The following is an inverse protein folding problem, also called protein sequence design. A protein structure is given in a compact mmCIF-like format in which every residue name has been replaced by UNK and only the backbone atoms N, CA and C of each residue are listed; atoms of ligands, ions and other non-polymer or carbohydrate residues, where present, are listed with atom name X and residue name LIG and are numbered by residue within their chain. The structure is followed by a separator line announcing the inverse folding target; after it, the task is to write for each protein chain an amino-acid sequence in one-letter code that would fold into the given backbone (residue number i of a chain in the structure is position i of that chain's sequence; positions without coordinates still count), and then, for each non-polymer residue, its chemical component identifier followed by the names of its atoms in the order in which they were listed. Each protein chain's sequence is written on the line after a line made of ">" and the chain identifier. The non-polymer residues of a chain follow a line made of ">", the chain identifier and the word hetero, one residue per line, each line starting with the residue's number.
data_IF_827838469604
#
_entry.id   IF_827838469604
#
_cell.length_a   1.000
_cell.length_b   1.000
_cell.length_c   1.000
_cell.angle_alpha   90.00
_cell.angle_beta   90.00
_cell.angle_gamma   90.00
#
_symmetry.space_group_name_H-M   'P 1'
#
loop_
_entity.id
_entity.type
_entity.pdbx_description
1 polymer ?
#
# COMPACT_ATOMS: atom_id res chain seq x y z
N UNK A 1 18.51 -1.82 -21.13
CA UNK A 1 17.98 -2.36 -19.89
C UNK A 1 17.33 -3.92 -20.27
N UNK A 2 17.66 -4.97 -19.79
CA UNK A 2 16.70 -6.00 -20.22
C UNK A 2 15.58 -6.12 -19.05
N UNK A 3 14.28 -6.38 -19.67
CA UNK A 3 12.87 -6.22 -18.81
C UNK A 3 12.76 -7.00 -17.77
N UNK A 4 13.58 -8.39 -17.58
CA UNK A 4 13.76 -8.62 -16.12
C UNK A 4 14.82 -8.28 -15.41
N UNK A 5 15.79 -7.13 -15.70
CA UNK A 5 16.13 -6.31 -14.77
C UNK A 5 15.69 -4.92 -14.39
N UNK A 6 14.04 -4.42 -15.21
CA UNK A 6 13.47 -3.25 -15.38
C UNK A 6 12.09 -4.01 -13.56
N UNK A 7 11.91 -5.06 -13.97
CA UNK A 7 11.13 -6.11 -13.05
C UNK A 7 11.84 -6.04 -11.56
N UNK A 8 12.87 -6.57 -11.86
CA UNK A 8 13.42 -6.96 -10.37
C UNK A 8 13.87 -5.59 -9.48
N UNK A 9 14.59 -4.28 -10.47
CA UNK A 9 14.27 -3.31 -9.96
C UNK A 9 12.94 -2.57 -9.55
N UNK A 10 12.33 -2.99 -9.80
CA UNK A 10 10.87 -1.80 -9.36
C UNK A 10 10.40 -3.05 -8.03
N UNK A 11 10.66 -4.60 -8.50
CA UNK A 11 10.14 -5.68 -6.88
C UNK A 11 11.47 -4.92 -5.74
N UNK A 12 12.20 -4.47 -5.89
CA UNK A 12 13.51 -4.01 -5.05
C UNK A 12 13.18 -2.67 -4.45
N UNK A 13 12.67 -1.48 -5.24
CA UNK A 13 11.98 -0.55 -5.47
C UNK A 13 11.00 -0.43 -4.13
N UNK A 14 9.86 -1.60 -4.51
CA UNK A 14 8.72 -2.08 -3.15
C UNK A 14 8.91 -2.61 -2.40
N UNK A 15 10.00 -3.25 -2.05
CA UNK A 15 10.72 -3.59 -0.83
C UNK A 15 11.50 -2.52 -0.04
N UNK A 16 12.04 -1.27 -0.49
CA UNK A 16 12.83 -0.49 -0.07
C UNK A 16 11.46 0.61 0.61
N UNK A 17 10.42 0.79 -0.18
CA UNK A 17 9.30 1.50 0.51
C UNK A 17 8.43 0.87 1.63
N UNK A 18 8.22 -0.26 1.23
CA UNK A 18 7.77 -1.31 2.80
C UNK A 18 8.94 -0.90 3.99
N UNK A 19 9.89 -1.33 3.47
CA UNK A 19 10.89 -1.30 4.64
C UNK A 19 11.30 0.56 5.36
N UNK A 20 10.91 1.47 4.24
CA UNK A 20 11.10 2.70 4.61
C UNK A 20 10.25 2.99 5.61
N UNK A 21 8.52 2.12 5.55
CA UNK A 21 7.58 2.00 6.18
C UNK A 21 7.56 1.84 7.67
N UNK A 22 8.12 0.19 7.70
CA UNK A 22 8.49 -0.37 8.91
C UNK A 22 9.72 -0.06 9.79
N UNK A 23 10.68 0.28 9.24
CA UNK A 23 11.64 1.19 9.77
C UNK A 23 11.60 2.66 10.36
N UNK A 24 10.63 3.38 9.68
CA UNK A 24 9.98 4.49 10.07
C UNK A 24 9.22 4.73 11.03
N UNK A 25 8.09 3.48 11.11
CA UNK A 25 7.15 3.19 12.28
C UNK A 25 8.19 2.85 13.76
N UNK A 26 8.82 1.49 13.46
CA UNK A 26 9.81 1.58 14.63
C UNK A 26 10.79 2.14 15.06
N UNK A 27 11.14 3.09 14.84
CA UNK A 27 11.30 4.89 14.74
C UNK A 27 10.87 5.63 15.76
N UNK A 28 9.93 5.55 15.58
CA UNK A 28 8.50 6.19 15.86
C UNK A 28 7.84 5.65 17.03
N UNK A 29 8.02 4.33 17.24
CA UNK A 29 7.18 3.48 18.50
C UNK A 29 7.71 4.66 20.12
N UNK A 30 9.00 4.66 19.81
CA UNK A 30 9.63 4.96 21.60
C UNK A 30 8.80 6.72 21.57
N UNK A 31 9.61 7.38 20.70
CA UNK A 31 8.72 9.18 20.82
C UNK A 31 7.29 8.82 20.87
N UNK A 32 6.60 8.02 20.55
CA UNK A 32 5.03 8.60 20.20
C UNK A 32 4.14 7.80 21.25
N UNK A 33 4.94 6.93 21.86
CA UNK A 33 4.87 6.61 23.44
C UNK A 33 5.23 8.04 24.32
N UNK A 34 6.26 7.94 24.26
CA UNK A 34 6.57 8.83 25.39
C UNK A 34 6.04 10.76 25.64
N UNK A 35 5.25 10.83 24.07
CA UNK A 35 4.54 12.29 24.05
C UNK A 35 3.28 11.74 24.03
N UNK A 36 2.67 10.52 24.51
CA UNK A 36 1.22 9.94 25.05
C UNK A 36 0.17 10.61 23.30
N UNK A 37 0.86 9.91 22.52
CA UNK A 37 0.11 9.88 21.28
C UNK A 37 -0.20 8.73 20.98
N UNK A 38 -1.07 7.65 22.03
CA UNK A 38 -2.04 6.77 21.91
C UNK A 38 -3.09 7.42 22.45
N UNK A 39 -4.09 6.66 20.68
CA UNK A 39 -5.50 7.10 20.19
C UNK A 39 -6.01 6.81 21.61
N UNK A 40 -6.08 5.72 22.04
CA UNK A 40 -7.17 4.80 23.01
C UNK A 40 -6.42 4.91 24.03
N UNK A 41 -7.34 4.77 25.22
CA UNK A 41 -7.35 4.57 26.69
C UNK A 41 -6.82 3.13 27.33
N UNK A 42 -6.99 1.98 26.76
CA UNK A 42 -7.06 0.71 26.80
C UNK A 42 -6.54 -0.08 25.49
N UNK A 43 -5.00 -0.30 25.32
CA UNK A 43 -5.06 -0.54 23.89
C UNK A 43 -5.27 -2.05 23.63
N UNK A 44 -4.86 -2.73 24.96
CA UNK A 44 -5.73 -4.48 24.88
C UNK A 44 -6.84 -4.41 24.77
N UNK A 45 -7.73 -3.44 25.01
CA UNK A 45 -9.41 -3.89 24.95
C UNK A 45 -9.41 -4.40 23.17
N UNK A 46 -10.25 -5.51 23.18
CA UNK A 46 -10.50 -5.94 21.29
C UNK A 46 -11.71 -5.58 20.88
N UNK A 47 -12.43 -4.78 21.35
CA UNK A 47 -13.56 -4.12 20.85
C UNK A 47 -12.54 -2.70 20.30
N UNK A 48 -11.37 -1.73 20.61
CA UNK A 48 -10.75 -1.32 19.70
C UNK A 48 -10.87 -1.57 18.01
N UNK A 49 -10.38 -2.93 18.30
CA UNK A 49 -10.80 -3.12 16.78
C UNK A 49 -11.73 -3.35 15.75
N UNK A 50 -12.98 -3.42 16.44
CA UNK A 50 -14.46 -3.28 15.99
C UNK A 50 -14.89 -2.20 15.45
N UNK A 51 -14.32 -0.80 16.67
CA UNK A 51 -14.92 0.41 16.82
C UNK A 51 -13.78 1.04 15.66
N UNK A 52 -12.69 0.62 15.63
CA UNK A 52 -11.68 0.98 14.08
C UNK A 52 -12.13 0.47 12.89
N UNK A 53 -12.61 -1.04 12.64
CA UNK A 53 -13.44 -0.82 11.33
C UNK A 53 -14.67 -0.35 11.17
N UNK A 54 -15.51 0.06 12.26
CA UNK A 54 -16.69 1.02 12.01
C UNK A 54 -16.07 2.33 11.46
N UNK A 55 -15.30 2.99 11.89
CA UNK A 55 -14.67 4.12 11.49
C UNK A 55 -14.26 4.18 10.63
N UNK A 56 -13.55 3.60 9.87
CA UNK A 56 -12.91 3.11 8.55
C UNK A 56 -14.16 2.99 7.40
N UNK A 57 -15.07 2.37 8.17
CA UNK A 57 -16.48 2.33 7.28
C UNK A 57 -17.41 3.66 6.87
N UNK A 58 -17.19 4.28 8.06
CA UNK A 58 -17.83 5.51 7.85
C UNK A 58 -17.09 6.63 7.37
N UNK A 59 -15.73 6.61 7.19
CA UNK A 59 -14.91 7.69 6.68
C UNK A 59 -14.76 7.23 4.94
N UNK A 60 -14.70 5.93 4.96
CA UNK A 60 -14.97 5.04 3.02
C UNK A 60 -16.06 5.72 2.70
N UNK A 61 -17.17 5.91 3.65
CA UNK A 61 -18.24 5.99 3.20
C UNK A 61 -19.14 7.22 2.72
N UNK A 62 -17.79 8.28 3.30
CA UNK A 62 -17.84 10.10 3.47
C UNK A 62 -17.23 10.33 2.22
N UNK A 63 -16.12 9.59 1.90
CA UNK A 63 -15.52 9.59 1.04
C UNK A 63 -15.91 8.84 -0.45
N UNK A 64 -16.68 8.46 -0.23
CA UNK A 64 -17.64 7.56 -1.83
C UNK A 64 -18.82 8.67 -2.01
N UNK A 65 -19.32 9.20 -0.62
CA UNK A 65 -20.47 10.50 -0.58
C UNK A 65 -19.65 11.72 -0.90
N UNK A 66 -18.68 12.18 -0.86
CA UNK A 66 -17.67 13.02 -1.86
C UNK A 66 -17.55 13.24 -2.85
N UNK A 67 -17.06 12.10 -3.53
CA UNK A 67 -17.59 11.08 -5.01
C UNK A 67 -18.25 11.73 -5.70
N UNK A 68 -19.53 11.11 -5.04
CA UNK A 68 -20.99 11.17 -5.75
C UNK A 68 -21.29 12.74 -5.64
N UNK A 69 -20.52 13.65 -5.22
CA UNK A 69 -21.21 15.02 -5.04
C UNK A 69 -20.00 15.35 -6.19
N UNK A 70 -18.79 14.91 -6.60
CA UNK A 70 -17.54 15.71 -7.42
C UNK A 70 -17.09 16.38 -6.78
N UNK A 71 -16.93 16.52 -5.49
CA UNK A 71 -15.91 17.13 -4.72
C UNK A 71 -14.38 16.59 -4.34
N UNK A 72 -14.08 16.97 -5.51
CA UNK A 72 -12.72 16.60 -6.17
C UNK A 72 -11.43 17.18 -5.65
N UNK A 73 -11.53 18.93 -5.47
CA UNK A 73 -11.08 19.71 -4.79
C UNK A 73 -10.47 19.65 -3.10
N UNK A 74 -12.09 19.21 -2.57
CA UNK A 74 -12.32 19.19 -1.37
C UNK A 74 -11.48 17.81 -0.95
N UNK A 75 -11.95 16.89 -1.75
CA UNK A 75 -10.73 15.44 -0.99
C UNK A 75 -9.69 15.70 -1.37
N UNK A 76 -8.96 15.49 -2.73
CA UNK A 76 -7.63 16.58 -2.68
C UNK A 76 -7.09 17.36 -1.58
N UNK A 77 -7.84 18.22 -1.37
CA UNK A 77 -7.50 19.14 -0.24
C UNK A 77 -7.29 18.80 1.35
N UNK A 78 -8.15 17.67 1.24
CA UNK A 78 -8.44 17.10 2.65
C UNK A 78 -7.39 16.19 3.02
N UNK A 79 -6.65 14.89 2.07
CA UNK A 79 -6.16 14.05 1.77
C UNK A 79 -4.83 15.02 2.05
N UNK A 80 -4.36 15.61 0.98
CA UNK A 80 -2.95 16.69 1.43
C UNK A 80 -3.21 17.57 3.25
N UNK A 81 -4.22 17.97 3.75
CA UNK A 81 -4.49 17.80 5.15
C UNK A 81 -3.96 17.00 6.05
N UNK A 82 -4.55 15.74 5.96
CA UNK A 82 -4.38 14.55 6.26
C UNK A 82 -3.01 14.19 6.26
N UNK A 83 -1.94 14.34 5.29
CA UNK A 83 -0.73 14.31 4.81
C UNK A 83 0.26 15.25 6.08
N UNK A 84 -0.18 16.84 5.67
CA UNK A 84 0.38 17.70 6.65
C UNK A 84 0.56 17.13 8.26
N UNK A 85 -0.76 16.72 8.31
CA UNK A 85 -0.89 16.50 9.64
C UNK A 85 -0.16 15.40 10.29
N UNK A 86 -0.39 14.14 9.73
CA UNK A 86 0.49 13.15 10.01
C UNK A 86 1.87 13.48 10.04
N UNK A 87 2.47 13.81 9.18
CA UNK A 87 4.00 14.77 8.73
C UNK A 87 4.41 15.52 9.53
N UNK A 88 3.53 16.45 10.23
CA UNK A 88 3.74 17.11 11.67
C UNK A 88 3.72 16.29 12.82
N UNK A 89 2.63 15.20 13.28
CA UNK A 89 3.22 14.02 14.60
C UNK A 89 4.63 13.58 14.44
N UNK A 90 4.93 13.14 13.22
CA UNK A 90 6.40 12.42 12.37
C UNK A 90 7.46 13.44 12.51
N UNK A 91 7.50 14.61 12.46
CA UNK A 91 8.14 15.81 12.46
C UNK A 91 8.52 16.49 13.65
N UNK A 92 7.52 16.15 14.32
CA UNK A 92 6.99 16.97 15.64
C UNK A 92 8.32 16.24 16.60
N UNK A 93 8.41 15.20 16.25
CA UNK A 93 9.20 14.41 17.65
C UNK A 93 10.68 14.06 16.87
N UNK A 94 10.94 13.48 15.78
CA UNK A 94 12.36 13.74 14.88
C UNK A 94 12.79 14.71 14.90
N UNK A 95 12.05 15.75 14.31
CA UNK A 95 13.37 16.72 14.29
C UNK A 95 13.76 16.93 15.64
N UNK A 96 13.50 17.89 16.33
CA UNK A 96 13.80 17.95 17.50
C UNK A 96 14.58 16.85 18.15
N UNK A 97 14.78 15.52 18.15
CA UNK A 97 15.68 14.57 18.45
C UNK A 97 16.93 14.48 17.50
N UNK A 98 17.05 15.08 16.07
CA UNK A 98 17.81 14.70 15.23
C UNK A 98 18.68 16.94 15.51
N UNK A 99 18.23 17.44 15.53
CA UNK A 99 18.63 18.86 15.10
C UNK A 99 18.66 19.45 16.64
N UNK A 100 17.82 19.24 17.80
CA UNK A 100 17.98 19.98 18.77
C UNK A 100 19.21 19.95 19.42
N UNK A 101 20.51 19.32 19.31
CA UNK A 101 21.46 19.11 19.90
C UNK A 101 22.14 20.59 19.29
N UNK A 102 22.23 21.05 18.69
CA UNK A 102 22.34 22.21 17.43
C UNK A 102 22.07 23.27 17.51
N UNK A 103 20.43 23.60 17.71
CA UNK A 103 19.80 24.61 17.79
C UNK A 103 18.78 24.72 19.31
N UNK A 104 18.30 26.02 19.61
CA UNK A 104 17.15 26.05 20.13
C UNK A 104 16.19 25.05 20.15
N UNK A 105 15.37 24.91 21.10
CA UNK A 105 14.37 24.27 21.29
C UNK A 105 13.05 24.95 20.00
N UNK A 106 12.73 26.49 20.36
CA UNK A 106 11.77 26.70 19.40
C UNK A 106 12.06 26.75 17.88
N UNK A 107 13.46 26.82 17.27
CA UNK A 107 14.42 26.95 16.36
C UNK A 107 14.00 25.44 15.74
N UNK A 108 14.10 24.02 16.13
CA UNK A 108 13.68 22.96 15.98
C UNK A 108 12.27 22.51 15.85
N UNK A 109 11.21 23.17 16.76
CA UNK A 109 10.07 23.04 16.63
C UNK A 109 9.78 23.61 15.04
N UNK A 110 9.90 25.06 14.90
CA UNK A 110 9.78 25.36 13.58
C UNK A 110 10.22 25.01 12.36
N UNK A 111 11.16 24.29 12.68
CA UNK A 111 11.90 23.47 11.30
C UNK A 111 10.92 21.99 11.40
N UNK A 112 10.64 21.72 12.56
CA UNK A 112 9.43 20.63 12.61
C UNK A 112 7.88 21.29 11.46
N UNK A 113 7.78 22.20 11.90
CA UNK A 113 5.92 23.04 11.25
C UNK A 113 6.68 22.95 9.72
N UNK A 114 7.96 23.78 9.28
CA UNK A 114 8.04 24.15 7.84
C UNK A 114 8.44 22.51 7.05
N UNK A 115 8.50 21.67 7.39
CA UNK A 115 8.81 20.24 7.24
C UNK A 115 7.49 19.46 7.03
N UNK A 116 6.31 19.84 8.25
CA UNK A 116 5.28 19.43 7.27
C UNK A 116 4.52 20.04 6.57
N UNK A 117 4.89 21.32 6.55
CA UNK A 117 4.10 21.96 5.18
C UNK A 117 4.92 22.06 4.02
N UNK A 118 6.31 21.67 4.04
CA UNK A 118 6.97 21.54 2.77
C UNK A 118 6.56 20.52 2.28
N UNK A 119 5.63 19.01 2.87
CA UNK A 119 5.34 17.90 2.23
C UNK A 119 4.11 18.49 1.50
N UNK A 120 3.07 18.92 2.18
CA UNK A 120 1.99 19.47 1.60
C UNK A 120 2.10 20.30 0.41
N UNK A 121 2.51 21.67 0.58
CA UNK A 121 3.66 22.22 -0.34
C UNK A 121 4.18 21.65 -1.65
N UNK A 122 4.70 20.33 -1.26
CA UNK A 122 4.99 19.64 -2.37
C UNK A 122 4.33 18.73 -3.46
N UNK A 123 3.38 18.23 -2.44
CA UNK A 123 2.13 17.47 -2.87
C UNK A 123 1.08 18.15 -3.64
N UNK A 124 0.90 19.22 -3.38
CA UNK A 124 -0.16 20.79 -4.11
C UNK A 124 0.85 20.96 -5.34
N UNK A 125 1.63 21.22 -5.37
CA UNK A 125 2.56 22.07 -7.02
C UNK A 125 3.20 21.46 -7.26
N UNK A 126 3.73 19.92 -6.98
CA UNK A 126 4.97 19.07 -7.92
C UNK A 126 4.65 17.60 -7.14
N UNK A 127 3.57 17.09 -7.47
CA UNK A 127 2.93 15.75 -7.51
C UNK A 127 3.74 14.37 -8.59
N UNK A 128 5.29 14.75 -8.32
CA UNK A 128 5.85 13.37 -8.93
C UNK A 128 6.05 12.35 -8.06
N UNK A 129 6.00 10.74 -8.66
CA UNK A 129 6.11 9.92 -8.25
C UNK A 129 6.94 10.04 -6.57
N UNK A 130 8.16 10.14 -6.70
CA UNK A 130 9.08 9.95 -5.94
C UNK A 130 8.53 10.93 -4.68
N UNK A 131 7.76 12.13 -4.75
CA UNK A 131 7.42 13.59 -3.61
C UNK A 131 6.20 12.22 -3.43
N UNK A 132 5.37 11.75 -4.06
CA UNK A 132 3.98 11.18 -3.64
C UNK A 132 4.19 9.70 -2.79
N UNK A 133 5.81 8.80 -3.38
CA UNK A 133 6.03 7.99 -2.54
C UNK A 133 6.84 8.66 -1.12
N UNK A 134 7.50 9.54 -1.30
CA UNK A 134 7.97 9.93 0.14
C UNK A 134 7.28 10.79 1.18
N UNK A 135 6.15 11.44 0.78
CA UNK A 135 5.26 11.64 1.64
C UNK A 135 4.40 10.28 2.27
N UNK A 136 4.32 9.65 1.56
CA UNK A 136 3.54 8.25 1.26
C UNK A 136 4.47 7.71 2.73
N UNK A 137 5.63 7.16 2.74
CA UNK A 137 6.48 6.72 3.66
C UNK A 137 6.18 7.53 4.87
N UNK A 138 6.26 8.52 4.84
CA UNK A 138 6.77 9.19 6.06
C UNK A 138 5.08 9.25 6.58
N UNK A 139 3.92 9.70 5.85
CA UNK A 139 2.49 9.19 6.25
C UNK A 139 2.50 7.41 6.89
N UNK A 140 2.71 6.74 6.23
CA UNK A 140 2.79 5.34 6.98
C UNK A 140 3.86 4.59 7.79
N UNK A 141 4.96 5.17 8.10
CA UNK A 141 5.45 5.23 9.18
C UNK A 141 4.76 5.97 10.27
N UNK A 142 4.61 7.15 9.96
CA UNK A 142 3.61 7.65 11.34
C UNK A 142 2.33 7.02 11.78
N UNK A 143 1.65 6.30 10.99
CA UNK A 143 -0.25 5.95 10.37
C UNK A 143 0.28 4.69 11.84
N UNK A 144 1.12 3.81 10.84
CA UNK A 144 2.12 2.76 11.53
C UNK A 144 2.08 2.96 12.62
N UNK A 145 2.96 3.85 13.28
CA UNK A 145 3.30 3.87 14.28
C UNK A 145 1.98 4.11 15.26
N UNK A 146 1.39 5.31 14.98
CA UNK A 146 -0.35 5.49 15.99
C UNK A 146 -0.64 4.60 16.03
N UNK A 147 -1.06 3.46 14.94
CA UNK A 147 -1.99 2.83 15.44
C UNK A 147 -1.37 1.35 15.97
N UNK A 148 0.12 1.16 15.80
CA UNK A 148 0.68 0.26 16.34
C UNK A 148 1.07 0.37 17.96
N UNK A 149 0.81 1.79 18.29
CA UNK A 149 0.83 1.88 20.03
C UNK A 149 -0.57 2.27 20.20
N UNK A 150 -1.33 2.17 19.42
CA UNK A 150 -3.17 2.35 19.87
C UNK A 150 -3.59 1.02 20.14
N UNK A 151 -2.66 -0.19 19.40
CA UNK A 151 -3.32 -1.55 19.24
C UNK A 151 -2.46 -2.34 20.00
N UNK A 152 -2.99 -2.99 21.13
CA UNK A 152 -2.42 -3.75 22.03
C UNK A 152 -2.14 -5.33 21.04
N UNK A 153 -1.67 -6.64 21.21
CA UNK A 153 -1.19 -7.46 19.67
C UNK A 153 -2.55 -8.48 19.99
N UNK A 154 -3.46 -8.83 20.97
CA UNK A 154 -5.13 -9.26 20.32
C UNK A 154 -5.53 -8.07 19.84
N UNK A 155 -6.04 -6.90 19.67
CA UNK A 155 -6.43 -5.96 19.10
C UNK A 155 -6.15 -6.03 17.72
N UNK A 156 -4.31 -6.19 17.21
CA UNK A 156 -3.44 -5.98 16.18
C UNK A 156 -4.14 -7.11 14.99
N UNK A 157 -3.68 -8.40 16.20
CA UNK A 157 -4.08 -9.70 15.34
C UNK A 157 -5.59 -10.13 14.40
N UNK A 158 -6.16 -9.41 15.36
CA UNK A 158 -7.87 -9.32 15.21
C UNK A 158 -8.61 -8.70 13.68
N UNK A 159 -7.62 -7.40 13.76
CA UNK A 159 -7.65 -6.21 13.00
C UNK A 159 -6.82 -6.89 11.45
N UNK A 160 -5.93 -7.49 11.92
CA UNK A 160 -5.00 -7.89 10.41
C UNK A 160 -5.69 -8.75 9.90
N UNK A 161 -6.50 -9.78 10.45
CA UNK A 161 -6.94 -10.80 9.95
C UNK A 161 -8.40 -10.80 9.62
N UNK A 162 -9.27 -9.55 10.14
CA UNK A 162 -10.07 -9.57 9.75
C UNK A 162 -10.10 -8.77 8.62
N UNK A 163 -9.72 -7.83 8.21
CA UNK A 163 -8.76 -7.35 7.06
C UNK A 163 -8.44 -8.15 6.05
N UNK A 164 -7.62 -9.28 6.07
CA UNK A 164 -6.93 -10.03 5.49
C UNK A 164 -8.25 -11.21 4.78
N UNK A 165 -8.93 -11.49 5.81
CA UNK A 165 -10.32 -12.67 5.36
C UNK A 165 -11.32 -11.74 4.52
N UNK A 166 -11.61 -10.55 5.16
CA UNK A 166 -12.16 -9.32 3.51
C UNK A 166 -11.89 -9.08 2.73
N UNK A 167 -10.24 -9.24 2.49
CA UNK A 167 -9.71 -8.90 1.10
C UNK A 167 -9.32 -10.29 0.54
N UNK A 168 -9.70 -11.28 1.19
CA UNK A 168 -9.78 -12.73 0.51
C UNK A 168 -10.98 -13.05 -0.15
N UNK A 169 -11.97 -12.80 0.72
CA UNK A 169 -13.67 -12.60 0.33
C UNK A 169 -13.94 -11.58 -0.93
N UNK A 170 -13.66 -10.68 -0.85
CA UNK A 170 -13.83 -9.29 -1.78
C UNK A 170 -13.54 -10.20 -3.03
N UNK A 171 -12.14 -10.63 -3.30
CA UNK A 171 -11.23 -11.12 -4.42
C UNK A 171 -11.78 -11.95 -4.51
N UNK A 172 -11.33 -13.42 -4.20
CA UNK A 172 -12.23 -14.75 -4.91
C UNK A 172 -13.50 -15.04 -4.72
N UNK A 173 -14.43 -14.73 -3.65
CA UNK A 173 -15.46 -14.72 -3.17
C UNK A 173 -16.45 -14.10 -4.11
N UNK A 174 -16.61 -12.91 -4.52
CA UNK A 174 -17.14 -11.72 -5.11
C UNK A 174 -17.06 -10.78 -6.33
N UNK A 175 -15.87 -11.47 -6.62
CA UNK A 175 -15.33 -10.68 -7.91
C UNK A 175 -15.67 -9.21 -7.99
N UNK A 176 -16.21 -8.70 -7.05
CA UNK A 176 -16.77 -7.40 -7.08
C UNK A 176 -16.45 -5.69 -7.05
N UNK A 177 -14.64 -6.18 -7.66
CA UNK A 177 -13.81 -5.25 -7.83
C UNK A 177 -13.81 -5.44 -9.33
N UNK A 178 -14.50 -6.13 -10.26
CA UNK A 178 -14.45 -6.16 -11.93
C UNK A 178 -15.38 -5.32 -12.55
N UNK A 179 -16.51 -5.19 -11.84
CA UNK A 179 -18.20 -4.76 -11.94
C UNK A 179 -17.70 -3.02 -11.61
N UNK A 180 -17.19 -2.42 -10.99
CA UNK A 180 -17.36 -1.16 -10.99
C UNK A 180 -16.31 0.02 -11.34
N UNK A 181 -16.52 -0.08 -13.12
CA UNK A 181 -15.98 1.27 -13.73
C UNK A 181 -16.80 2.28 -14.10
N UNK A 182 -17.00 3.25 -13.35
CA UNK A 182 -17.45 4.06 -13.79
C UNK A 182 -17.66 5.10 -12.66
N UNK A 183 -16.54 6.15 -12.47
CA UNK A 183 -16.70 7.51 -12.02
C UNK A 183 -15.65 7.65 -11.08
N UNK A 184 -14.54 7.55 -10.92
CA UNK A 184 -13.34 7.71 -9.88
C UNK A 184 -12.12 6.96 -10.42
N UNK A 185 -10.99 8.28 -10.89
CA UNK A 185 -10.30 9.07 -10.13
C UNK A 185 -8.99 9.61 -11.44
N UNK A 186 -8.43 10.79 -11.25
CA UNK A 186 -7.92 11.55 -11.71
C UNK A 186 -7.13 12.36 -10.47
N UNK A 187 -7.27 11.95 -9.42
CA UNK A 187 -6.62 12.39 -8.26
C UNK A 187 -5.21 12.59 -7.61
N UNK A 188 -4.11 12.37 -7.87
CA UNK A 188 -2.65 12.06 -7.72
C UNK A 188 -2.45 11.80 -6.52
N UNK A 189 -2.95 11.02 -5.72
CA UNK A 189 -3.15 11.66 -4.04
C UNK A 189 -2.32 10.60 -3.59
N UNK A 190 -1.24 10.68 -2.40
CA UNK A 190 -0.41 10.06 -1.35
C UNK A 190 -1.12 8.68 -1.15
N UNK A 191 -2.02 8.26 -1.53
CA UNK A 191 -3.01 6.46 -0.80
C UNK A 191 -2.48 5.77 -1.78
N UNK A 192 -1.73 6.28 -3.04
CA UNK A 192 -1.12 4.46 -3.89
C UNK A 192 0.50 5.17 -3.99
N UNK A 193 1.51 4.31 -3.70
CA UNK A 193 2.36 3.95 -3.74
C UNK A 193 3.01 3.79 -5.94
N UNK A 194 3.74 4.80 -6.06
CA UNK A 194 4.50 4.71 -7.73
C UNK A 194 5.44 3.97 -7.30
N UNK A 195 5.61 2.72 -8.32
CA UNK A 195 7.49 1.98 -8.32
C UNK A 195 7.38 2.09 -10.22
N UNK A 196 8.26 2.94 -10.97
CA UNK A 196 8.22 3.04 -12.21
C UNK A 196 8.87 1.93 -13.04
N UNK A 197 8.57 1.37 -13.69
CA UNK A 197 9.70 0.09 -14.16
C UNK A 197 10.81 1.11 -15.32
N UNK A 198 10.47 2.30 -15.74
CA UNK A 198 11.81 3.63 -16.42
C UNK A 198 12.61 4.79 -15.55
N UNK A 199 13.16 5.21 -15.81
CA UNK A 199 13.96 6.12 -14.94
C UNK A 199 13.04 7.39 -15.61
N UNK A 200 12.76 7.56 -16.80
CA UNK A 200 12.50 8.51 -17.65
C UNK A 200 10.69 8.54 -17.46
N UNK A 201 10.24 7.86 -16.44
CA UNK A 201 8.81 7.60 -16.09
C UNK A 201 8.57 9.30 -15.50
N UNK A 202 7.45 9.82 -16.01
CA UNK A 202 6.99 11.18 -15.37
C UNK A 202 5.33 10.80 -14.70
N UNK A 203 4.86 10.74 -13.28
CA UNK A 203 3.90 10.75 -13.14
C UNK A 203 2.82 12.10 -13.23
N UNK A 204 3.87 12.84 -13.22
CA UNK A 204 2.54 14.24 -14.05
C UNK A 204 2.76 14.17 -15.51
N UNK A 205 3.15 13.66 -16.23
CA UNK A 205 2.83 13.46 -17.75
C UNK A 205 2.11 12.63 -18.01
N UNK A 206 2.46 11.27 -17.42
CA UNK A 206 1.42 9.82 -17.39
C UNK A 206 -0.44 10.09 -17.50
N UNK A 207 -0.99 10.75 -17.19
CA UNK A 207 -2.55 11.00 -17.62
C UNK A 207 -3.09 9.82 -16.45
N UNK A 208 -3.80 10.10 -15.50
CA UNK A 208 -4.61 9.52 -14.47
C UNK A 208 -3.64 8.15 -13.54
N UNK A 209 -4.79 7.36 -12.77
CA UNK A 209 -4.03 6.53 -12.41
C UNK A 209 -4.94 5.45 -12.50
N UNK A 210 -5.30 5.37 -13.96
CA UNK A 210 -6.02 4.45 -14.62
C UNK A 210 -6.03 2.86 -14.58
N UNK A 211 -4.43 2.36 -14.24
CA UNK A 211 -3.92 0.61 -14.71
C UNK A 211 -3.93 0.34 -13.08
N UNK A 212 -4.31 1.35 -11.84
CA UNK A 212 -4.14 0.69 -10.77
C UNK A 212 -5.18 -0.05 -9.75
N UNK A 213 -6.60 0.48 -10.19
CA UNK A 213 -7.54 -0.64 -9.75
C UNK A 213 -8.50 -1.26 -10.60
N UNK A 214 -8.16 -1.38 -11.72
CA UNK A 214 -8.63 -1.96 -13.20
C UNK A 214 -7.52 -3.17 -13.67
N UNK A 215 -6.77 -3.93 -12.72
CA UNK A 215 -6.35 -5.24 -13.71
C UNK A 215 -6.53 -6.35 -12.73
N UNK A 216 -7.53 -7.19 -12.43
CA UNK A 216 -7.30 -8.75 -11.83
C UNK A 216 -7.68 -9.37 -13.27
N UNK A 217 -7.86 -9.19 -14.33
CA UNK A 217 -8.26 -9.93 -15.79
C UNK A 217 -9.32 -9.27 -16.65
N UNK A 218 -8.40 -9.03 -17.88
CA UNK A 218 -8.70 -9.41 -18.90
C UNK A 218 -9.58 -8.94 -20.06
N UNK A 219 -9.10 -8.23 -21.29
CA UNK A 219 -9.87 -8.19 -22.83
C UNK A 219 -11.28 -6.95 -22.54
N UNK A 220 -10.32 -5.68 -22.78
CA UNK A 220 -11.36 -5.12 -24.55
C UNK A 220 -11.24 -5.75 -25.77
N UNK A 221 -11.71 -6.55 -26.23
CA UNK A 221 -11.86 -6.42 -27.63
C UNK A 221 -12.32 -5.36 -28.10
N UNK A 222 -11.11 -4.82 -28.99
CA UNK A 222 -11.08 -3.26 -29.68
C UNK A 222 -12.56 -3.79 -30.79
N UNK A 223 -13.50 -3.23 -30.58
CA UNK A 223 -14.75 -2.92 -31.71
C UNK A 223 -14.29 -2.18 -32.53
N UNK A 224 -13.60 -2.39 -33.60
CA UNK A 224 -13.25 -1.84 -35.10
C UNK A 224 -14.90 -1.11 -35.47
N UNK A 225 -15.25 0.26 -35.52
CA UNK A 225 -16.08 0.87 -35.72
C UNK A 225 -15.18 2.06 -37.12
N UNK A 226 -15.72 1.76 -38.23
CA UNK A 226 -15.64 3.09 -38.97
C UNK A 226 -17.00 2.97 -39.89
N UNK A 227 -17.60 4.09 -39.42
CA UNK A 227 -18.59 4.55 -39.77
C UNK A 227 -17.90 5.33 -41.23
N UNK A 228 -18.80 5.09 -41.85
CA UNK A 228 -19.41 6.43 -43.40
C UNK A 228 -19.55 5.66 -44.40
N UNK A 229 -20.95 5.67 -44.78
CA UNK A 229 -21.73 5.98 -46.23
C UNK A 229 -21.63 5.60 -47.54
N UNK A 230 -22.72 4.53 -47.73
CA UNK A 230 -23.09 4.84 -49.56
C UNK A 230 -23.09 3.92 -50.35
N UNK A 231 -23.97 3.65 -51.42
CA UNK A 231 -24.72 2.98 -52.44
C UNK A 231 -23.87 2.37 -53.25
N UNK A 232 -24.67 1.38 -53.55
CA UNK A 232 -24.86 0.71 -55.64
C UNK A 232 -24.44 -0.60 -55.27
N UNK A 233 -25.57 -1.78 -55.35
CA UNK A 233 -25.90 -2.14 -56.60
C UNK A 233 -25.15 -3.46 -56.57
N UNK A 234 -26.21 -4.87 -57.23
CA UNK A 234 -25.76 -6.00 -57.89
C UNK A 234 -24.75 -6.94 -57.63
N UNK A 235 -25.97 -8.21 -58.05
CA UNK A 235 -25.45 -9.52 -58.00
C UNK A 235 -24.36 -10.28 -58.74
N UNK A 236 -24.50 -11.72 -58.03
CA UNK A 236 -24.27 -12.55 -58.84
C UNK A 236 -23.28 -13.81 -58.02
N UNK A 237 -23.78 -15.06 -57.86
CA UNK A 237 -23.12 -16.43 -57.91
C UNK A 237 -21.68 -17.03 -57.11
N UNK A 238 -21.67 -17.86 -56.80
CA UNK A 238 -20.82 -19.40 -57.21
C UNK A 238 -19.91 -19.79 -56.17
N UNK A 239 -20.34 -20.99 -55.21
CA UNK A 239 -19.79 -22.13 -55.45
C UNK A 239 -18.19 -22.54 -55.14
N UNK A 240 -18.24 -23.19 -54.65
CA UNK A 240 -17.14 -24.46 -54.08
C UNK A 240 -15.53 -24.38 -54.49
N UNK A 241 -14.97 -25.02 -53.23
CA UNK A 241 -13.89 -25.62 -53.54
C UNK A 241 -12.76 -25.85 -52.10
N UNK A 242 -12.92 -26.52 -51.54
CA UNK A 242 -11.88 -27.77 -50.47
C UNK A 242 -10.67 -27.56 -51.27
N UNK A 243 -9.51 -28.58 -51.11
CA UNK A 243 -8.29 -28.60 -49.70
C UNK A 243 -7.44 -28.16 -49.95
N UNK A 244 -6.72 -28.50 -48.44
CA UNK A 244 -5.39 -28.55 -48.46
C UNK A 244 -4.10 -28.10 -47.11
N UNK A 245 -4.45 -28.92 -46.20
CA UNK A 245 -2.77 -28.64 -45.77
C UNK A 245 -1.91 -27.86 -44.86
N UNK A 246 -1.28 -28.22 -43.83
CA UNK A 246 0.21 -28.38 -43.48
C UNK A 246 -0.39 -26.69 -42.09
N UNK A 247 0.70 -27.36 -40.77
CA UNK A 247 0.83 -26.35 -39.61
C UNK A 247 0.29 -25.81 -38.63
N UNK A 248 -0.25 -26.27 -37.90
CA UNK A 248 -0.79 -25.75 -36.48
C UNK A 248 0.20 -26.51 -35.55
N UNK A 249 1.45 -25.64 -35.70
CA UNK A 249 2.62 -26.03 -34.58
C UNK A 249 2.24 -24.67 -33.58
N UNK A 250 1.81 -25.13 -32.36
CA UNK A 250 2.14 -24.19 -31.08
C UNK A 250 2.14 -22.72 -31.53
N UNK A 251 0.67 -21.96 -30.69
CA UNK A 251 1.09 -20.83 -30.38
C UNK A 251 0.95 -21.18 -28.80
N UNK A 252 1.91 -21.10 -28.16
CA UNK A 252 1.97 -21.25 -26.08
C UNK A 252 2.57 -20.30 -26.17
N UNK A 253 2.70 -19.09 -26.39
CA UNK A 253 3.12 -18.18 -26.01
C UNK A 253 1.86 -17.13 -25.32
N UNK A 254 2.22 -16.08 -25.01
CA UNK A 254 3.16 -15.27 -23.42
C UNK A 254 2.44 -14.75 -23.05
N UNK A 255 1.39 -15.23 -22.01
CA UNK A 255 0.46 -14.16 -21.07
C UNK A 255 1.56 -13.10 -19.90
N UNK A 256 2.84 -13.41 -20.40
CA UNK A 256 4.08 -12.49 -19.81
C UNK A 256 4.45 -10.94 -20.27
N UNK A 257 3.22 -10.95 -21.14
CA UNK A 257 3.62 -9.50 -21.88
C UNK A 257 2.34 -8.44 -21.47
N UNK A 258 1.52 -9.05 -20.85
CA UNK A 258 0.65 -7.60 -19.94
C UNK A 258 1.00 -7.20 -18.81
N UNK A 259 1.77 -7.67 -18.05
CA UNK A 259 2.44 -6.92 -17.56
C UNK A 259 3.67 -5.82 -18.04
N UNK A 260 4.22 -5.80 -19.08
CA UNK A 260 5.42 -5.17 -19.82
C UNK A 260 4.50 -4.08 -20.28
N UNK A 261 3.44 -3.91 -20.81
CA UNK A 261 2.63 -2.89 -21.27
C UNK A 261 2.77 -1.75 -20.01
N UNK A 262 2.55 -2.23 -18.72
CA UNK A 262 2.50 -1.04 -17.65
C UNK A 262 4.37 -0.35 -17.46
N UNK A 263 3.57 1.02 -17.60
CA UNK A 263 4.72 1.65 -17.41
C UNK A 263 5.46 2.01 -15.77
N UNK A 264 4.26 1.69 -14.89
CA UNK A 264 4.32 1.56 -13.67
C UNK A 264 3.75 0.44 -12.76
N UNK A 265 4.04 0.11 -11.50
CA UNK A 265 3.54 -0.57 -10.53
C UNK A 265 2.95 0.43 -9.29
N UNK A 266 1.99 -0.26 -8.72
CA UNK A 266 0.86 0.80 -8.25
C UNK A 266 0.79 -0.15 -6.96
N UNK A 267 0.38 0.15 -5.83
CA UNK A 267 0.61 -0.71 -4.78
C UNK A 267 0.01 0.29 -3.57
N UNK A 268 -1.53 -0.18 -2.83
CA UNK A 268 -1.92 0.56 -1.77
C UNK A 268 -0.97 1.05 -0.54
N UNK A 269 -1.24 2.22 -0.24
CA UNK A 269 -0.19 2.78 0.89
C UNK A 269 -0.76 1.81 2.28
N UNK A 270 -1.96 1.49 2.38
CA UNK A 270 -2.67 0.41 3.38
C UNK A 270 -1.76 -0.91 3.37
N UNK A 271 -1.63 -0.93 2.27
CA UNK A 271 -0.79 -2.57 2.11
C UNK A 271 0.77 -2.68 2.67
N UNK A 272 1.22 -1.32 2.90
CA UNK A 272 2.66 -1.37 3.56
C UNK A 272 2.15 -0.71 4.89
N UNK A 273 1.02 -0.49 5.68
CA UNK A 273 0.64 0.68 6.51
C UNK A 273 0.15 -0.74 7.83
N UNK A 274 -0.59 -1.47 7.03
CA UNK A 274 -1.38 -2.52 7.92
C UNK A 274 -0.22 -3.56 8.46
N UNK A 275 0.47 -4.38 7.71
CA UNK A 275 0.88 -5.20 8.58
C UNK A 275 2.06 -4.66 9.15
N UNK A 276 2.51 -3.51 8.80
CA UNK A 276 3.56 -2.84 9.71
C UNK A 276 2.75 -2.50 11.57
N UNK A 277 1.46 -2.25 11.36
CA UNK A 277 1.12 -1.69 13.00
C UNK A 277 1.30 -3.23 13.58
N UNK A 278 0.97 -4.59 13.46
CA UNK A 278 1.99 -5.43 14.19
C UNK A 278 3.21 -5.85 14.40
N UNK A 279 3.97 -4.53 13.04
CA UNK A 279 5.16 -4.74 13.77
C UNK A 279 5.54 -3.79 15.06
N UNK A 280 4.75 -2.72 14.73
CA UNK A 280 4.82 -1.81 15.78
C UNK A 280 4.34 -2.01 17.30
N UNK A 281 2.97 -2.49 16.87
CA UNK A 281 2.83 -3.26 18.34
C UNK A 281 3.33 -4.56 19.15
N UNK A 282 4.02 -5.19 18.32
CA UNK A 282 5.13 -6.02 18.95
C UNK A 282 6.18 -5.27 19.64
N UNK A 283 6.67 -3.91 18.57
CA UNK A 283 7.55 -3.51 19.41
C UNK A 283 7.20 -2.46 20.80
N UNK A 284 6.24 -2.25 20.54
CA UNK A 284 5.75 -1.39 21.93
C UNK A 284 5.08 -2.30 23.09
N UNK A 285 4.40 -3.40 22.47
CA UNK A 285 3.76 -4.09 23.80
C UNK A 285 4.60 -5.54 24.38
N UNK A 286 5.49 -5.83 23.75
CA UNK A 286 6.35 -7.15 24.25
C UNK A 286 7.69 -6.97 24.83
N UNK A 287 7.75 -7.23 26.26
CA UNK A 287 9.02 -7.32 26.65
C UNK A 287 10.10 -8.48 25.93
N UNK A 288 10.45 -8.34 24.72
CA UNK A 288 11.11 -10.01 24.22
C UNK A 288 12.22 -9.42 24.65
N UNK A 289 13.18 -9.06 24.98
CA UNK A 289 14.91 -8.40 25.24
C UNK A 289 14.81 -7.77 23.77
N UNK A 290 15.34 -6.52 24.10
CA UNK A 290 15.84 -5.41 22.58
C UNK A 290 16.87 -6.01 21.95
N UNK A 291 17.20 -5.72 20.91
CA UNK A 291 18.29 -5.50 20.07
C UNK A 291 18.65 -4.05 20.36
N UNK A 292 19.77 -4.47 20.60
CA UNK A 292 20.28 -2.97 20.50
C UNK A 292 20.95 -2.24 19.84
N UNK A 293 19.84 -1.89 18.83
CA UNK A 293 20.29 -1.10 17.84
C UNK A 293 19.79 0.37 17.94
N UNK A 294 20.75 1.10 17.79
CA UNK A 294 20.68 2.67 17.64
C UNK A 294 19.15 3.49 17.16
N UNK A 295 18.48 3.82 18.15
CA UNK A 295 17.35 4.39 17.23
C UNK A 295 15.99 3.71 17.07
N UNK A 296 16.23 1.92 16.99
CA UNK A 296 14.90 1.31 16.62
C UNK A 296 14.89 0.61 17.92
N UNK A 297 13.24 0.55 18.34
CA UNK A 297 12.76 -0.31 19.38
C UNK A 297 12.59 -1.53 18.56
N UNK A 298 13.75 -2.44 18.62
CA UNK A 298 13.36 -3.85 17.58
C UNK A 298 13.20 -4.94 19.28
N UNK A 299 12.63 -5.90 18.59
CA UNK A 299 12.42 -6.80 19.43
C UNK A 299 12.51 -8.03 18.50
N UNK A 300 13.01 -9.42 18.93
CA UNK A 300 12.39 -10.29 18.18
C UNK A 300 11.11 -10.54 17.42
N UNK A 301 10.04 -10.67 17.74
CA UNK A 301 8.63 -10.58 17.55
C UNK A 301 8.38 -9.29 16.56
N UNK A 302 8.76 -8.69 16.63
CA UNK A 302 8.68 -7.51 15.51
C UNK A 302 9.13 -7.29 14.35
N UNK A 303 10.61 -8.22 14.56
CA UNK A 303 11.95 -8.36 13.19
C UNK A 303 10.92 -9.25 12.73
N UNK A 304 10.71 -10.80 13.27
CA UNK A 304 9.64 -11.65 12.87
C UNK A 304 8.79 -10.76 11.71
N UNK A 305 7.99 -10.55 12.26
CA UNK A 305 6.91 -9.64 11.51
C UNK A 305 6.69 -8.94 10.36
N UNK A 306 8.41 -7.77 10.65
CA UNK A 306 8.94 -7.20 9.39
C UNK A 306 9.10 -7.90 8.53
N UNK A 307 10.05 -9.20 8.72
CA UNK A 307 10.71 -10.15 8.01
C UNK A 307 9.27 -10.73 7.26
N UNK A 308 8.47 -11.54 8.15
CA UNK A 308 7.19 -11.60 7.73
C UNK A 308 6.23 -11.35 6.31
N UNK A 309 6.42 -9.63 6.59
CA UNK A 309 5.81 -9.06 5.95
C UNK A 309 6.37 -9.03 4.47
N UNK A 310 7.70 -8.58 4.42
CA UNK A 310 8.42 -8.79 2.98
C UNK A 310 8.36 -10.20 2.63
N UNK A 311 8.42 -11.13 3.35
CA UNK A 311 8.52 -12.59 2.69
C UNK A 311 7.27 -13.13 2.05
N UNK A 312 5.96 -12.35 2.65
CA UNK A 312 4.65 -12.42 1.68
C UNK A 312 4.21 -10.93 0.70
N UNK A 313 4.88 -10.05 1.01
CA UNK A 313 4.87 -9.33 -0.68
C UNK A 313 6.10 -9.77 -1.45
N UNK A 314 7.25 -10.48 -1.45
CA UNK A 314 7.88 -11.14 -2.44
C UNK A 314 7.14 -12.42 -3.40
N UNK A 315 6.51 -13.31 -2.23
CA UNK A 315 5.24 -14.10 -2.70
C UNK A 315 4.50 -13.26 -3.70
N UNK A 316 3.62 -12.49 -3.05
CA UNK A 316 2.33 -11.91 -3.69
C UNK A 316 3.42 -11.37 -4.95
N UNK A 317 4.46 -10.33 -5.35
CA UNK A 317 4.89 -9.84 -6.44
C UNK A 317 5.69 -10.94 -7.47
N UNK A 318 5.78 -12.42 -6.66
CA UNK A 318 6.04 -13.75 -7.62
C UNK A 318 4.85 -13.99 -8.32
N UNK A 319 3.71 -13.82 -7.54
CA UNK A 319 2.08 -14.26 -8.12
C UNK A 319 1.72 -13.69 -9.56
N UNK A 320 2.14 -12.22 -8.92
CA UNK A 320 1.38 -11.21 -9.65
C UNK A 320 1.99 -10.87 -11.07
N UNK A 321 3.42 -11.35 -10.95
CA UNK A 321 4.82 -11.21 -11.91
C UNK A 321 4.65 -12.67 -13.22
N UNK A 322 3.91 -13.37 -12.49
CA UNK A 322 2.75 -14.61 -13.43
C UNK A 322 1.69 -14.17 -13.52
N UNK A 323 0.88 -13.46 -13.76
CA UNK A 323 0.06 -13.09 -14.29
C UNK A 323 -1.19 -13.04 -13.38
N UNK A 324 -1.29 -13.81 -12.20
CA UNK A 324 -2.19 -14.27 -11.40
C UNK A 324 -2.76 -13.26 -10.67
N UNK A 325 -4.28 -12.53 -10.73
CA UNK A 325 -4.73 -11.71 -9.86
C UNK A 325 -5.05 -12.65 -8.94
N UNK A 326 -4.73 -12.15 -7.15
CA UNK A 326 -4.19 -12.81 -6.14
C UNK A 326 -4.74 -11.48 -4.88
N UNK A 327 -5.27 -11.68 -4.23
CA UNK A 327 -5.78 -10.50 -2.67
C UNK A 327 -4.41 -10.27 -2.36
N UNK A 328 -4.11 -9.19 -1.88
CA UNK A 328 -2.90 -8.64 -1.06
C UNK A 328 -2.77 -8.63 -0.23
N UNK A 329 -3.88 -8.41 0.80
CA UNK A 329 -3.76 -8.55 2.15
C UNK A 329 -3.35 -10.06 2.83
N UNK A 330 -3.92 -10.92 2.48
CA UNK A 330 -4.05 -12.27 2.98
C UNK A 330 -2.73 -12.96 2.76
N UNK A 331 -1.53 -12.76 1.69
CA UNK A 331 -0.26 -12.72 1.95
C UNK A 331 0.21 -11.61 2.80
N UNK A 332 0.17 -10.56 2.77
CA UNK A 332 1.52 -9.59 3.45
C UNK A 332 0.39 -9.51 5.11
N UNK A 333 -0.67 -9.41 5.42
CA UNK A 333 -0.87 -9.59 6.61
C UNK A 333 -0.61 -11.36 7.39
N UNK A 334 -1.08 -12.30 6.33
CA UNK A 334 -0.36 -13.81 7.23
C UNK A 334 0.91 -13.81 7.04
N UNK A 335 2.00 -13.54 6.24
CA UNK A 335 3.13 -12.99 6.32
C UNK A 335 3.84 -12.43 7.86
N UNK A 336 3.17 -11.43 7.98
CA UNK A 336 3.36 -10.25 8.86
C UNK A 336 2.65 -11.48 10.51
N UNK A 337 1.97 -12.03 10.24
CA UNK A 337 0.98 -13.02 11.65
C UNK A 337 2.16 -14.02 11.58
N UNK A 338 2.07 -14.90 10.80
CA UNK A 338 3.16 -16.22 10.40
C UNK A 338 4.42 -15.98 10.99
N UNK A 339 5.45 -14.46 10.73
CA UNK A 339 6.62 -14.14 11.31
C UNK A 339 6.82 -13.72 12.46
N UNK A 340 5.90 -13.13 12.66
CA UNK A 340 5.42 -12.44 14.38
C UNK A 340 5.57 -13.64 15.30
N UNK A 341 4.61 -14.45 14.96
CA UNK A 341 4.56 -16.06 15.93
C UNK A 341 5.90 -16.73 15.87
N UNK A 342 6.57 -17.02 14.91
CA UNK A 342 7.90 -17.52 14.32
C UNK A 342 8.53 -17.27 15.71
N UNK A 343 8.68 -15.41 15.21
CA UNK A 343 9.90 -14.75 16.24
C UNK A 343 9.54 -14.52 17.73
N UNK A 344 8.34 -14.82 18.41
CA UNK A 344 7.54 -15.21 19.32
C UNK A 344 8.15 -16.08 20.66
N UNK A 345 7.86 -17.39 19.42
CA UNK A 345 8.11 -18.86 19.33
C UNK A 345 9.65 -18.43 20.04
N UNK A 346 10.52 -18.15 19.22
CA UNK A 346 11.68 -18.37 19.45
C UNK A 346 12.70 -17.18 20.14
N UNK A 347 11.53 -16.15 20.63
CA UNK A 347 12.43 -15.45 21.64
C UNK A 347 11.65 -15.85 23.19
N UNK A 348 10.82 -17.34 23.31
CA UNK A 348 10.98 -18.09 24.11
C UNK A 348 9.37 -17.69 24.78
N UNK A 349 8.52 -17.16 23.86
CA UNK A 349 7.53 -16.27 24.58
C UNK A 349 6.14 -17.80 24.89
N UNK A 350 5.24 -17.62 25.20
CA UNK A 350 4.50 -18.31 25.47
C UNK A 350 3.29 -17.87 24.13
N UNK A 351 2.35 -18.84 23.41
CA UNK A 351 1.70 -18.27 22.42
C UNK A 351 0.45 -17.56 23.33
N UNK A 352 0.15 -18.10 24.07
CA UNK A 352 -0.83 -17.10 25.31
C UNK A 352 -0.11 -15.60 25.61
N UNK A 353 0.86 -15.34 25.34
CA UNK A 353 1.91 -14.40 25.61
C UNK A 353 1.43 -13.08 24.44
N UNK A 354 2.13 -14.29 23.67
CA UNK A 354 1.75 -13.91 22.29
C UNK A 354 1.02 -13.56 21.42
N UNK A 355 -0.33 -14.27 21.96
CA UNK A 355 -1.54 -13.44 21.72
C UNK A 355 -2.24 -12.30 22.71
N UNK A 356 -1.14 -11.83 23.11
CA UNK A 356 -2.01 -11.18 24.15
C UNK A 356 -2.70 -11.53 25.96
N UNK A 357 -2.56 -12.94 25.75
CA UNK A 357 -3.35 -13.52 26.89
C UNK A 357 -2.44 -14.00 27.81
#
# INVERSE_FOLDING_TARGET
>A
MNDRTRVLAAVGATVCLFLGVQLGALALVDPFTESGRQAVENPDDPTNSILYVGIMLVATGLMLAAFKYDLDRLIRLLLIGVSVMISWYVFAELVPAIVGPFVSAGVASGLAIVASLAVGGALLWYPEWYVIDGAGVVMGAGAAALFGISFGLLPALLLLSALAIYDAISVYGTEHMLDLAEGVMDLKIPVVLVVPLTLSYSYRAAGSTDDVLEDGGTETVASDDPASDALGDDATDGDAADPDDTDAAADAGSDADGALDRDALFIGLGDAVIPTVLVASAAAFLDAGTLSVPVLAVNLPALGAAVGTIAGLLALMYMVLEGRAHAGLPLLNGGAIGGYLLGALASGLSIATAIGL
#
